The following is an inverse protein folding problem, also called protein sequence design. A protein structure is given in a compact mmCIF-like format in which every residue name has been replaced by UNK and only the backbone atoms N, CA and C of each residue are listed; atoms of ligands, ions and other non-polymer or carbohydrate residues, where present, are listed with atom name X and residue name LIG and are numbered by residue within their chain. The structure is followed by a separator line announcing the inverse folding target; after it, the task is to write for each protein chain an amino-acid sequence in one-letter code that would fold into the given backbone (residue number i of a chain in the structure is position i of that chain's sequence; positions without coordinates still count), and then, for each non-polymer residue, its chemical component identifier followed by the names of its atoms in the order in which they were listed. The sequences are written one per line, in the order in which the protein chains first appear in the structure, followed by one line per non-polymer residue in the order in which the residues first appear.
data_IF_324044123203
#
_entry.id   IF_324044123203
#
_cell.length_a   1.000
_cell.length_b   1.000
_cell.length_c   1.000
_cell.angle_alpha   90.00
_cell.angle_beta   90.00
_cell.angle_gamma   90.00
#
_symmetry.space_group_name_H-M   'P 1'
#
loop_
_entity.id
_entity.type
_entity.pdbx_description
1 polymer ?
#
# COMPACT_ATOMS: atom_id res chain seq x y z
N UNK A 1 18.50 20.19 -11.05
CA UNK A 1 18.82 18.63 -10.92
C UNK A 1 19.65 18.21 -9.79
N UNK A 2 18.84 17.55 -8.84
CA UNK A 2 19.29 17.16 -7.19
C UNK A 2 20.92 16.00 -7.45
N UNK A 3 21.86 16.14 -6.52
CA UNK A 3 23.01 15.55 -7.16
C UNK A 3 22.67 13.98 -6.58
N UNK A 4 23.07 13.18 -7.46
CA UNK A 4 22.97 11.39 -7.77
C UNK A 4 23.49 10.89 -5.95
N UNK A 5 22.42 10.67 -5.10
CA UNK A 5 22.24 10.00 -4.20
C UNK A 5 22.60 8.63 -4.39
N UNK A 6 24.13 7.85 -3.63
CA UNK A 6 24.49 6.29 -3.83
C UNK A 6 24.08 6.02 -2.44
N UNK A 7 23.42 4.70 -2.05
CA UNK A 7 23.42 3.77 -1.32
C UNK A 7 23.48 2.15 -1.27
N UNK A 8 24.29 2.00 -0.28
CA UNK A 8 24.14 0.58 -0.62
C UNK A 8 22.84 -0.22 -0.57
N UNK A 9 22.94 -1.71 -0.92
CA UNK A 9 21.90 -2.71 -0.54
C UNK A 9 22.37 -3.56 0.30
N UNK A 10 21.21 -3.34 1.60
CA UNK A 10 21.17 -4.69 2.45
C UNK A 10 21.38 -6.25 2.20
N UNK A 11 21.54 -6.68 2.90
CA UNK A 11 21.80 -8.36 2.66
C UNK A 11 20.15 -8.81 2.01
N UNK A 12 18.98 -8.17 2.21
CA UNK A 12 17.68 -7.97 2.15
C UNK A 12 16.88 -7.61 1.18
N UNK A 13 18.26 -6.76 0.63
CA UNK A 13 17.63 -6.08 -0.93
C UNK A 13 17.27 -4.80 -0.57
N UNK A 14 16.88 -4.23 1.10
CA UNK A 14 16.66 -2.80 0.80
C UNK A 14 17.67 -1.64 0.67
N UNK A 15 17.32 -0.52 0.30
CA UNK A 15 17.64 0.49 0.14
C UNK A 15 16.87 1.75 0.90
N UNK A 16 17.32 2.90 1.69
CA UNK A 16 16.78 3.84 2.55
C UNK A 16 16.53 4.85 1.97
N UNK A 17 15.36 5.21 1.50
CA UNK A 17 15.38 6.35 0.92
C UNK A 17 14.95 7.51 2.04
N UNK A 18 15.94 8.52 1.58
CA UNK A 18 16.30 9.62 2.57
C UNK A 18 15.46 10.84 2.90
N UNK A 19 15.27 11.57 3.99
CA UNK A 19 14.22 11.90 4.20
C UNK A 19 13.91 13.01 3.46
N UNK A 20 14.43 13.50 2.78
CA UNK A 20 14.28 15.11 1.76
C UNK A 20 13.68 14.31 0.73
N UNK A 21 14.19 13.18 -0.17
CA UNK A 21 13.01 12.31 -1.19
C UNK A 21 12.12 12.06 -1.20
N UNK A 22 11.54 11.46 0.63
CA UNK A 22 10.11 11.43 0.78
C UNK A 22 9.24 12.23 1.14
N UNK A 23 10.18 13.85 1.71
CA UNK A 23 9.17 14.40 1.79
C UNK A 23 8.84 15.65 0.31
N UNK A 24 10.04 15.20 -0.86
CA UNK A 24 9.71 15.92 -2.06
C UNK A 24 8.82 14.95 -2.95
N UNK A 25 8.68 13.35 -2.97
CA UNK A 25 7.73 12.70 -3.59
C UNK A 25 6.51 12.64 -2.54
N UNK A 26 6.13 13.13 -1.34
CA UNK A 26 5.16 13.18 -0.23
C UNK A 26 4.92 12.20 0.11
N UNK A 27 6.00 11.16 0.51
CA UNK A 27 5.92 9.88 0.95
C UNK A 27 6.55 9.65 2.33
N UNK A 28 4.90 9.34 3.19
CA UNK A 28 4.89 9.38 4.73
C UNK A 28 4.94 8.10 5.36
N UNK A 29 4.77 7.75 6.54
CA UNK A 29 4.64 6.07 6.80
C UNK A 29 2.88 6.43 6.60
N UNK A 30 2.86 4.82 6.10
CA UNK A 30 1.53 4.44 5.79
C UNK A 30 1.29 4.79 4.43
N UNK A 31 1.95 5.15 3.71
CA UNK A 31 1.56 5.14 2.40
C UNK A 31 1.74 4.06 2.00
N UNK A 32 0.74 3.77 0.58
CA UNK A 32 1.41 2.32 -0.73
C UNK A 32 1.73 2.65 -1.55
N UNK A 33 3.05 2.39 -1.60
CA UNK A 33 3.91 2.65 -3.01
C UNK A 33 3.94 1.62 -3.81
N UNK A 34 3.45 1.98 -5.14
CA UNK A 34 3.98 0.47 -6.35
C UNK A 34 5.37 0.71 -6.77
N UNK A 35 6.20 -0.47 -7.24
CA UNK A 35 7.34 -0.45 -7.18
C UNK A 35 7.07 -1.29 -8.69
N UNK A 36 7.96 -0.36 -9.93
CA UNK A 36 7.81 -0.68 -10.84
C UNK A 36 9.21 -1.38 -11.30
N UNK A 37 9.32 -2.41 -12.44
CA UNK A 37 10.61 -2.51 -13.21
C UNK A 37 10.80 -1.74 -14.83
N UNK A 38 11.42 -1.38 -15.08
CA UNK A 38 11.57 -0.92 -16.69
C UNK A 38 13.04 -0.47 -17.04
N UNK A 39 13.28 -1.24 -18.04
CA UNK A 39 15.02 -1.30 -18.46
C UNK A 39 15.76 -1.33 -17.52
N UNK A 40 15.74 -2.14 -16.52
CA UNK A 40 16.59 -2.28 -15.80
C UNK A 40 16.92 -0.99 -14.56
N UNK A 41 15.64 -0.45 -14.63
CA UNK A 41 15.78 0.58 -13.64
C UNK A 41 14.24 0.58 -12.57
N UNK A 42 14.64 0.35 -11.39
CA UNK A 42 13.23 -0.41 -10.20
C UNK A 42 13.18 1.34 -10.13
N UNK A 43 11.68 1.68 -10.37
CA UNK A 43 10.76 2.86 -9.78
C UNK A 43 10.17 2.82 -8.95
N UNK A 44 10.19 3.88 -8.26
CA UNK A 44 9.10 3.55 -6.59
C UNK A 44 7.58 5.15 -6.89
N UNK A 45 6.99 4.43 -6.66
CA UNK A 45 5.77 5.59 -6.93
C UNK A 45 4.44 5.85 -5.62
N UNK A 46 4.56 7.01 -4.95
CA UNK A 46 3.17 6.52 -4.20
C UNK A 46 1.96 6.79 -4.79
N UNK A 47 1.20 5.87 -4.72
CA UNK A 47 -0.14 5.93 -4.91
C UNK A 47 -1.16 5.85 -4.08
N UNK A 48 -2.04 6.48 -4.48
CA UNK A 48 -3.49 6.74 -3.51
C UNK A 48 -4.48 5.56 -3.18
N UNK A 49 -4.87 5.06 -4.24
CA UNK A 49 -5.19 3.61 -5.02
C UNK A 49 -4.84 2.71 -5.75
N UNK A 50 -4.69 1.20 -5.32
CA UNK A 50 -4.26 0.23 -6.19
C UNK A 50 -5.28 0.18 -7.56
N UNK A 51 -4.08 0.10 -8.56
CA UNK A 51 -4.74 -0.07 -10.28
C UNK A 51 -5.86 -0.45 -10.03
N UNK A 52 -6.83 -0.21 -10.85
CA UNK A 52 -7.88 -1.12 -10.85
C UNK A 52 -8.10 -2.61 -12.26
N UNK A 53 -7.52 -3.38 -11.36
CA UNK A 53 -7.67 -4.74 -11.59
C UNK A 53 -6.01 -5.23 -11.33
N UNK A 54 -5.21 -4.54 -10.05
CA UNK A 54 -4.74 -5.69 -9.06
C UNK A 54 -5.09 -6.13 -8.38
N UNK A 55 -5.73 -8.00 -8.41
CA UNK A 55 -6.32 -8.40 -7.57
C UNK A 55 -5.23 -9.39 -6.66
N UNK A 56 -4.07 -8.46 -5.89
CA UNK A 56 -2.92 -9.33 -5.25
C UNK A 56 -3.93 -9.29 -4.17
N UNK A 57 -3.26 -10.33 -2.83
CA UNK A 57 -3.87 -9.76 -1.80
C UNK A 57 -3.63 -9.15 -0.79
N UNK A 58 -2.78 -8.80 -1.25
CA UNK A 58 -1.83 -7.33 -0.72
C UNK A 58 -2.71 -6.11 -1.16
N UNK A 59 -2.76 -5.57 -2.53
CA UNK A 59 -3.98 -5.01 -2.79
C UNK A 59 -5.33 -4.85 -2.19
N UNK A 60 -5.50 -5.80 -2.33
CA UNK A 60 -7.68 -5.88 -2.28
C UNK A 60 -7.33 -5.65 -0.44
N UNK A 61 -7.04 -5.94 0.40
CA UNK A 61 -6.49 -5.98 1.66
C UNK A 61 -6.15 -4.43 2.32
N UNK A 62 -5.23 -3.82 1.13
CA UNK A 62 -4.82 -1.76 1.48
C UNK A 62 -6.34 -1.13 0.66
N UNK A 63 -6.57 -1.96 -0.54
CA UNK A 63 -8.09 -1.42 -0.70
C UNK A 63 -9.15 -1.39 0.14
N UNK A 64 -9.67 -2.28 0.94
CA UNK A 64 -10.50 -2.93 2.04
C UNK A 64 -10.20 -1.49 2.98
N UNK A 65 -8.98 -1.95 3.75
CA UNK A 65 -8.61 -1.41 4.99
C UNK A 65 -8.84 0.68 4.64
N UNK A 66 -8.68 1.18 3.35
CA UNK A 66 -8.99 2.18 2.83
C UNK A 66 -10.32 2.83 3.21
N UNK A 67 -10.74 1.38 2.20
CA UNK A 67 -12.10 1.64 2.13
C UNK A 67 -13.45 1.65 3.43
N UNK A 68 -13.09 0.74 4.59
CA UNK A 68 -13.30 1.05 5.73
C UNK A 68 -12.95 2.35 7.00
N UNK A 69 -11.98 2.70 6.62
CA UNK A 69 -11.66 3.80 7.64
C UNK A 69 -12.72 4.96 6.94
N UNK A 70 -12.25 4.90 5.12
CA UNK A 70 -13.51 5.92 4.85
C UNK A 70 -15.17 6.13 5.24
N UNK A 71 -15.52 4.72 5.78
CA UNK A 71 -17.16 4.43 5.71
C UNK A 71 -17.38 5.07 7.31
N UNK A 72 -18.73 6.06 7.21
CA UNK A 72 -19.52 6.24 8.31
C UNK A 72 -19.60 4.68 9.60
N UNK A 73 -19.76 5.02 10.80
CA UNK A 73 -19.99 4.14 11.75
C UNK A 73 -20.72 2.98 11.37
N UNK A 74 -21.63 3.38 11.09
CA UNK A 74 -22.76 2.83 10.81
C UNK A 74 -22.77 1.85 9.72
N UNK A 75 -22.21 1.86 8.51
CA UNK A 75 -22.20 0.84 7.81
C UNK A 75 -20.92 -0.08 8.43
N UNK A 76 -19.93 0.64 9.12
CA UNK A 76 -19.10 -0.27 9.40
C UNK A 76 -19.34 -1.15 10.49
N UNK A 77 -20.41 -1.16 11.14
CA UNK A 77 -21.16 -1.47 11.89
C UNK A 77 -21.99 -3.18 11.23
N UNK A 78 -22.10 -2.83 10.11
CA UNK A 78 -23.24 -3.43 9.21
C UNK A 78 -22.25 -4.68 8.36
N UNK A 79 -21.00 -4.02 7.79
CA UNK A 79 -19.83 -4.84 7.37
C UNK A 79 -18.98 -5.46 8.45
N UNK A 80 -19.13 -5.24 9.70
CA UNK A 80 -18.37 -6.21 11.02
C UNK A 80 -19.59 -7.19 11.67
N UNK A 81 -20.86 -7.24 10.83
CA UNK A 81 -22.26 -8.10 10.94
C UNK A 81 -22.33 -9.15 9.78
N UNK A 82 -21.84 -9.00 8.73
CA UNK A 82 -22.06 -9.60 7.18
C UNK A 82 -20.23 -10.29 7.26
N UNK A 83 -18.83 -9.48 7.99
CA UNK A 83 -18.27 -10.00 7.90
C UNK A 83 -18.28 -11.57 9.09
N UNK A 84 -18.55 -11.14 9.93
CA UNK A 84 -19.33 -11.97 10.96
C UNK A 84 -19.75 -13.37 10.63
N UNK A 85 -20.67 -12.91 10.26
CA UNK A 85 -21.79 -14.07 9.54
C UNK A 85 -21.25 -15.40 8.39
N UNK A 86 -20.75 -14.61 7.33
CA UNK A 86 -19.88 -15.27 6.48
C UNK A 86 -18.34 -15.59 6.85
N UNK A 87 -17.84 -15.98 8.39
CA UNK A 87 -16.85 -16.62 8.94
C UNK A 87 -17.75 -17.89 9.58
N UNK A 88 -18.65 -17.88 10.36
CA UNK A 88 -19.55 -18.61 10.73
C UNK A 88 -19.79 -19.57 9.83
N UNK A 89 -20.05 -19.09 8.32
CA UNK A 89 -20.66 -20.62 7.41
C UNK A 89 -19.56 -21.11 6.66
N UNK A 90 -18.44 -20.73 7.21
CA UNK A 90 -17.27 -21.44 6.53
C UNK A 90 -16.66 -22.49 7.50
N UNK A 91 -17.14 -22.79 8.82
CA UNK A 91 -16.85 -23.61 10.06
C UNK A 91 -17.88 -24.56 10.24
N UNK A 92 -19.17 -24.97 8.89
CA UNK A 92 -20.02 -25.76 8.87
C UNK A 92 -20.24 -26.90 7.86
#
# INVERSE_FOLDING_TARGET
MSKPIYKLVDSKGRVLIPKALRETAQMEYGDIVRIGLSSGRITVTKVDIVEVGDQSPEAVEAYVRAAVKAMPDSKRLELLGELSSLLQKKEG
#
